data_IF_706506725305
#
_entry.id   IF_706506725305
#
_cell.length_a   1.000
_cell.length_b   1.000
_cell.length_c   1.000
_cell.angle_alpha   90.00
_cell.angle_beta   90.00
_cell.angle_gamma   90.00
#
_symmetry.space_group_name_H-M   'P 1'
#
loop_
_entity.id
_entity.type
_entity.pdbx_description
1 polymer ?
#
# COMPACT_ATOMS: atom_id res chain seq x y z
N UNK A 1 -28.08 -6.92 17.79
CA UNK A 1 -27.11 -7.48 18.80
C UNK A 1 -28.22 -8.94 19.72
N UNK A 2 -27.24 -9.78 19.25
CA UNK A 2 -27.19 -10.83 20.07
C UNK A 2 -26.47 -11.61 20.60
N UNK A 3 -25.74 -11.44 22.01
CA UNK A 3 -24.48 -11.93 22.34
C UNK A 3 -24.84 -14.24 21.81
N UNK A 4 -24.36 -14.48 20.97
CA UNK A 4 -24.22 -15.70 21.22
C UNK A 4 -22.70 -16.36 22.00
N UNK A 5 -23.34 -16.91 23.10
CA UNK A 5 -22.48 -17.98 23.84
C UNK A 5 -21.31 -18.70 23.29
N UNK A 6 -20.52 -18.45 22.96
CA UNK A 6 -19.11 -19.32 22.52
C UNK A 6 -18.83 -20.32 23.01
N UNK A 7 -18.87 -21.56 23.25
CA UNK A 7 -18.29 -22.66 23.28
C UNK A 7 -17.26 -22.59 24.69
N UNK A 8 -17.27 -23.17 25.65
CA UNK A 8 -16.20 -22.65 26.30
C UNK A 8 -14.65 -23.16 26.34
N UNK A 9 -14.61 -24.27 25.14
CA UNK A 9 -13.57 -24.47 24.53
C UNK A 9 -12.46 -23.45 23.39
N UNK A 10 -13.37 -22.60 22.99
CA UNK A 10 -12.41 -21.71 22.04
C UNK A 10 -11.94 -20.76 22.18
N UNK A 11 -11.43 -20.08 23.29
CA UNK A 11 -11.01 -19.03 24.38
C UNK A 11 -9.39 -19.08 24.34
N UNK A 12 -8.84 -20.40 24.23
CA UNK A 12 -7.77 -21.08 24.54
C UNK A 12 -6.63 -21.05 23.70
N UNK A 13 -7.17 -21.53 21.96
CA UNK A 13 -6.35 -21.99 20.73
C UNK A 13 -5.02 -20.65 20.86
N UNK A 14 -4.34 -20.70 21.90
CA UNK A 14 -2.89 -20.01 21.51
C UNK A 14 -1.77 -20.73 20.87
N UNK A 15 -1.47 -20.16 20.25
CA UNK A 15 0.19 -21.00 19.93
C UNK A 15 1.17 -19.57 20.02
N UNK A 16 2.24 -19.93 21.01
CA UNK A 16 3.54 -19.41 20.74
C UNK A 16 4.54 -19.61 19.91
N UNK A 17 4.48 -20.75 19.30
CA UNK A 17 6.09 -20.94 17.99
C UNK A 17 4.94 -21.41 17.27
N UNK A 18 5.73 -21.87 15.94
CA UNK A 18 5.31 -22.28 14.55
C UNK A 18 4.50 -23.71 14.40
N UNK A 19 5.63 -24.61 15.13
CA UNK A 19 5.27 -25.96 15.71
C UNK A 19 3.48 -26.19 16.52
N UNK A 20 3.75 -25.67 17.47
CA UNK A 20 2.33 -25.41 18.08
C UNK A 20 1.34 -24.93 17.15
N UNK A 21 1.37 -23.78 16.32
CA UNK A 21 0.35 -23.47 15.53
C UNK A 21 -0.38 -24.81 14.58
N UNK A 22 0.80 -25.68 13.66
CA UNK A 22 0.65 -26.29 13.09
C UNK A 22 0.27 -27.75 13.70
N UNK A 23 0.57 -27.86 15.05
CA UNK A 23 -0.47 -28.83 16.07
C UNK A 23 -1.80 -28.61 16.12
N UNK A 24 -1.75 -27.25 16.38
CA UNK A 24 -3.00 -26.58 16.96
C UNK A 24 -4.38 -26.92 15.52
N UNK A 25 -3.86 -26.44 14.49
CA UNK A 25 -4.72 -25.80 13.36
C UNK A 25 -4.69 -27.42 12.97
N UNK A 26 -4.01 -28.11 12.94
CA UNK A 26 -4.50 -29.66 12.11
C UNK A 26 -5.47 -29.79 13.19
N UNK A 27 -5.53 -30.16 14.41
CA UNK A 27 -6.32 -30.36 15.79
C UNK A 27 -7.75 -29.68 15.36
N UNK A 28 -7.62 -28.24 15.14
CA UNK A 28 -8.72 -27.71 15.22
C UNK A 28 -9.22 -27.07 13.31
N UNK A 29 -8.71 -28.21 12.73
CA UNK A 29 -8.76 -27.80 11.49
C UNK A 29 -10.64 -27.83 11.12
N UNK A 30 -11.40 -29.05 11.84
CA UNK A 30 -13.14 -29.00 11.44
C UNK A 30 -13.60 -27.16 11.71
N UNK A 31 -13.27 -26.78 13.21
CA UNK A 31 -14.10 -25.83 13.87
C UNK A 31 -13.40 -24.34 13.25
N UNK A 32 -12.10 -24.61 12.59
CA UNK A 32 -11.81 -23.22 11.95
C UNK A 32 -12.35 -23.17 10.85
N UNK A 33 -12.23 -24.32 9.96
CA UNK A 33 -13.25 -24.36 8.61
C UNK A 33 -15.07 -23.91 8.42
N UNK A 34 -15.55 -24.31 9.95
CA UNK A 34 -16.64 -24.08 10.04
C UNK A 34 -17.06 -22.20 10.54
N UNK A 35 -15.83 -22.03 11.38
CA UNK A 35 -16.04 -20.58 11.58
C UNK A 35 -15.78 -19.76 9.81
N UNK A 36 -14.83 -20.19 9.42
CA UNK A 36 -14.18 -19.35 8.09
C UNK A 36 -15.60 -19.28 6.96
N UNK A 37 -16.29 -20.49 6.96
CA UNK A 37 -17.63 -20.87 6.19
C UNK A 37 -18.37 -19.47 6.79
N UNK A 38 -18.89 -19.68 8.11
CA UNK A 38 -19.92 -19.29 8.69
C UNK A 38 -19.25 -17.68 8.54
N UNK A 39 -18.29 -16.89 8.36
CA UNK A 39 -17.51 -15.81 8.51
C UNK A 39 -18.06 -15.19 7.18
N UNK A 40 -17.45 -16.08 5.76
CA UNK A 40 -18.05 -15.72 4.58
C UNK A 40 -19.16 -15.75 4.29
N UNK A 41 -20.86 -16.49 5.18
CA UNK A 41 -21.62 -16.47 4.72
C UNK A 41 -22.50 -15.21 5.66
N UNK A 42 -21.58 -14.88 6.49
CA UNK A 42 -21.87 -13.63 7.51
C UNK A 42 -21.71 -12.50 6.43
N UNK A 43 -20.33 -12.01 5.91
CA UNK A 43 -20.65 -11.12 5.06
C UNK A 43 -21.13 -11.30 3.67
N UNK A 44 -21.62 -12.38 3.01
CA UNK A 44 -22.12 -12.21 1.73
C UNK A 44 -23.87 -11.72 1.88
N UNK A 45 -24.11 -11.97 3.31
CA UNK A 45 -25.53 -11.28 4.03
C UNK A 45 -25.68 -10.14 3.92
N UNK A 46 -24.52 -9.87 4.39
CA UNK A 46 -24.48 -8.14 4.52
C UNK A 46 -24.41 -7.29 3.56
N UNK A 47 -23.98 -7.93 2.21
CA UNK A 47 -23.66 -7.11 1.13
C UNK A 47 -25.02 -7.27 0.00
N UNK A 48 -25.71 -8.16 0.90
CA UNK A 48 -27.05 -8.61 0.41
C UNK A 48 -26.88 -9.20 -1.44
N UNK A 49 -25.78 -10.12 -0.64
CA UNK A 49 -25.31 -10.72 -2.01
C UNK A 49 -25.53 -12.73 -1.94
N UNK A 50 -26.40 -13.08 -0.32
CA UNK A 50 -27.28 -13.81 -0.45
C UNK A 50 -28.06 -14.92 -0.27
N UNK A 51 -28.30 -15.08 -1.08
CA UNK A 51 -30.09 -16.11 -1.59
C UNK A 51 -30.20 -17.14 -0.81
N UNK A 52 -29.97 -17.71 0.47
CA UNK A 52 -30.11 -18.96 1.39
C UNK A 52 -30.63 -20.20 0.48
N UNK A 53 -29.33 -20.65 -0.64
CA UNK A 53 -29.78 -21.66 -1.34
C UNK A 53 -28.87 -22.34 -1.50
N UNK A 54 -28.16 -23.55 -1.96
CA UNK A 54 -27.40 -25.02 -2.37
C UNK A 54 -26.06 -24.26 -3.03
N UNK A 55 -26.69 -23.72 -3.86
CA UNK A 55 -25.15 -22.96 -4.74
C UNK A 55 -24.23 -21.99 -4.13
N UNK A 56 -24.91 -20.99 -2.86
CA UNK A 56 -24.22 -20.58 -2.05
C UNK A 56 -23.42 -21.13 -0.78
N UNK A 57 -23.80 -21.98 -0.42
CA UNK A 57 -23.57 -23.05 1.09
C UNK A 57 -22.61 -23.31 0.63
N UNK A 58 -22.39 -23.83 -0.54
CA UNK A 58 -21.54 -24.77 -1.60
C UNK A 58 -20.29 -23.42 -2.14
N UNK A 59 -20.53 -21.91 -2.08
CA UNK A 59 -19.74 -21.23 -2.74
C UNK A 59 -18.83 -21.12 -1.21
N UNK A 60 -19.83 -20.43 -0.03
CA UNK A 60 -19.37 -20.23 1.13
C UNK A 60 -18.18 -21.49 1.77
N UNK A 61 -19.14 -22.74 2.00
CA UNK A 61 -17.31 -23.49 1.73
C UNK A 61 -16.32 -23.26 1.29
N UNK A 62 -16.64 -23.39 -0.18
CA UNK A 62 -15.10 -23.14 -0.58
C UNK A 62 -14.52 -22.26 -0.47
N UNK A 63 -15.01 -21.39 -0.33
CA UNK A 63 -14.18 -19.87 -0.08
C UNK A 63 -13.83 -20.15 1.71
N UNK A 64 -14.54 -20.94 2.20
CA UNK A 64 -14.12 -21.19 3.50
C UNK A 64 -12.86 -21.81 3.73
N UNK A 65 -12.33 -23.15 2.63
CA UNK A 65 -11.55 -23.53 2.07
C UNK A 65 -10.25 -22.55 2.22
N UNK A 66 -10.65 -21.85 0.92
CA UNK A 66 -9.74 -21.33 0.42
C UNK A 66 -8.97 -20.60 1.60
N UNK A 67 -9.76 -19.56 2.34
CA UNK A 67 -9.42 -18.73 3.85
C UNK A 67 -8.51 -19.38 4.83
N UNK A 68 -8.69 -20.86 5.23
CA UNK A 68 -8.17 -21.75 5.81
C UNK A 68 -6.88 -22.23 5.30
N UNK A 69 -6.57 -22.60 4.28
CA UNK A 69 -5.60 -22.58 3.25
C UNK A 69 -4.65 -21.59 3.18
N UNK A 70 -4.69 -20.17 3.20
CA UNK A 70 -4.40 -19.00 3.26
C UNK A 70 -3.78 -18.66 4.49
N UNK A 71 -4.65 -19.10 5.30
CA UNK A 71 -4.46 -18.68 6.98
C UNK A 71 -3.61 -20.17 7.44
N UNK A 72 -3.28 -21.17 7.12
CA UNK A 72 -2.46 -21.92 7.16
C UNK A 72 -0.93 -21.54 6.42
N UNK A 73 -0.68 -21.20 5.55
CA UNK A 73 0.42 -20.55 4.74
C UNK A 73 0.66 -19.40 5.75
N UNK A 74 -0.05 -18.23 5.87
CA UNK A 74 0.65 -16.72 6.70
C UNK A 74 0.55 -17.62 8.40
N UNK A 75 -0.35 -18.52 8.64
CA UNK A 75 -0.11 -18.34 10.35
C UNK A 75 1.20 -18.56 10.77
N UNK A 76 2.16 -19.14 10.35
CA UNK A 76 3.18 -19.93 11.28
C UNK A 76 4.15 -18.62 11.36
N UNK A 77 4.03 -17.37 10.40
CA UNK A 77 4.49 -16.24 10.64
C UNK A 77 3.98 -15.23 11.83
N UNK A 78 2.84 -15.32 12.01
CA UNK A 78 2.28 -14.07 12.58
C UNK A 78 2.23 -14.97 14.65
N UNK A 79 2.81 -16.27 14.69
CA UNK A 79 3.19 -16.56 16.47
C UNK A 79 3.86 -15.39 17.33
N UNK A 80 3.70 -14.91 17.94
CA UNK A 80 3.00 -15.84 19.09
C UNK A 80 1.38 -15.27 19.14
N UNK A 81 -0.03 -16.15 19.10
CA UNK A 81 -1.03 -15.96 18.13
C UNK A 81 -2.47 -16.72 18.49
N UNK A 82 -3.44 -15.84 18.92
CA UNK A 82 -4.84 -16.60 19.27
C UNK A 82 -5.30 -17.60 17.50
N UNK A 83 -5.47 -18.27 17.72
CA UNK A 83 -5.87 -19.18 16.32
C UNK A 83 -7.01 -18.42 15.51
N UNK A 84 -8.10 -18.19 16.26
CA UNK A 84 -9.68 -18.22 15.91
C UNK A 84 -9.67 -16.53 15.72
N UNK A 85 -8.91 -15.73 16.97
CA UNK A 85 -9.13 -14.35 16.39
C UNK A 85 -7.74 -13.90 15.09
N UNK A 86 -6.82 -14.52 14.92
CA UNK A 86 -6.15 -14.47 13.84
C UNK A 86 -6.65 -15.13 12.47
N UNK A 87 -7.60 -16.25 12.44
CA UNK A 87 -8.15 -15.95 11.44
C UNK A 87 -8.93 -15.44 11.57
N UNK A 88 -10.05 -15.00 12.06
CA UNK A 88 -11.10 -13.96 12.34
C UNK A 88 -10.26 -12.63 11.55
N UNK A 89 -9.13 -12.13 11.69
CA UNK A 89 -7.93 -11.49 10.90
C UNK A 89 -7.98 -11.66 9.38
N UNK A 90 -7.69 -12.70 9.42
CA UNK A 90 -7.28 -13.32 8.23
C UNK A 90 -8.31 -12.87 6.75
N UNK A 91 -9.98 -13.50 7.64
CA UNK A 91 -11.13 -13.38 6.55
C UNK A 91 -11.33 -11.99 6.64
N UNK A 92 -11.29 -11.09 7.26
CA UNK A 92 -11.43 -9.58 7.71
C UNK A 92 -10.90 -9.38 6.33
N UNK A 93 -9.45 -9.21 6.72
CA UNK A 93 -8.55 -8.81 5.56
C UNK A 93 -8.95 -9.43 4.33
N UNK A 94 -9.77 -10.57 3.85
CA UNK A 94 -9.58 -10.87 2.49
C UNK A 94 -11.05 -10.55 2.08
N UNK A 95 -12.25 -9.98 2.83
CA UNK A 95 -13.06 -9.58 2.43
C UNK A 95 -13.25 -7.76 2.11
N UNK A 96 -12.38 -7.54 2.46
CA UNK A 96 -12.25 -6.16 3.00
C UNK A 96 -11.14 -5.66 1.39
N UNK A 97 -10.69 -6.13 0.97
CA UNK A 97 -9.71 -6.31 -0.14
C UNK A 97 -10.82 -6.24 -1.47
N UNK A 98 -10.49 -5.00 -1.99
CA UNK A 98 -11.20 -4.88 -2.94
C UNK A 98 -10.73 -6.53 -4.39
N UNK A 99 -11.53 -6.63 -4.80
CA UNK A 99 -11.29 -7.59 -6.03
C UNK A 99 -10.21 -7.30 -6.93
N UNK A 100 -8.81 -8.07 -7.27
CA UNK A 100 -7.92 -7.86 -8.02
C UNK A 100 -8.65 -7.31 -9.55
N UNK A 101 -8.37 -6.16 -9.87
CA UNK A 101 -8.54 -5.55 -10.66
C UNK A 101 -7.93 -6.24 -12.07
N UNK A 102 -7.28 -6.80 -11.72
CA UNK A 102 -5.91 -7.63 -12.82
C UNK A 102 -6.79 -8.20 -14.32
N UNK A 103 -8.00 -8.68 -14.24
CA UNK A 103 -8.87 -8.89 -15.37
C UNK A 103 -9.32 -7.74 -16.73
N UNK A 104 -9.36 -6.01 -16.10
CA UNK A 104 -8.99 -5.08 -16.87
C UNK A 104 -8.19 -5.09 -18.14
N UNK A 105 -8.64 -5.28 -19.17
CA UNK A 105 -8.12 -5.84 -20.15
C UNK A 105 -6.98 -4.43 -20.74
N UNK A 106 -7.63 -3.12 -20.06
CA UNK A 106 -6.43 -2.12 -20.11
C UNK A 106 -5.36 -2.10 -19.02
N UNK A 107 -5.55 -3.01 -18.33
CA UNK A 107 -3.94 -3.00 -17.08
C UNK A 107 -3.55 -4.53 -17.34
N UNK A 108 -3.75 -4.67 -18.79
CA UNK A 108 -2.54 -6.77 -18.83
C UNK A 108 -1.42 -6.22 -18.98
N UNK A 109 -0.95 -4.91 -19.66
CA UNK A 109 0.86 -4.44 -20.01
C UNK A 109 1.47 -4.40 -18.69
N UNK A 110 2.12 -4.53 -18.65
CA UNK A 110 3.42 -4.01 -17.86
C UNK A 110 3.40 -2.99 -16.42
N UNK A 111 2.84 -1.90 -17.67
CA UNK A 111 2.78 -0.92 -16.53
C UNK A 111 1.37 -0.87 -15.60
N UNK A 112 0.47 -1.23 -16.57
CA UNK A 112 -0.96 -1.31 -15.97
C UNK A 112 -0.89 -2.32 -14.83
N UNK A 113 -0.02 -3.66 -15.04
CA UNK A 113 -0.17 -4.84 -13.87
C UNK A 113 0.81 -3.91 -12.56
N UNK A 114 1.76 -3.32 -12.98
CA UNK A 114 2.30 -2.58 -12.35
C UNK A 114 1.27 -1.92 -11.22
N UNK A 115 0.89 -0.85 -11.38
CA UNK A 115 -0.06 0.10 -11.08
C UNK A 115 -0.67 -0.49 -10.46
N UNK A 116 -1.52 -1.56 -10.94
CA UNK A 116 -2.70 -1.87 -10.20
C UNK A 116 -2.39 -3.07 -8.73
N UNK A 117 -1.50 -3.27 -9.30
CA UNK A 117 -0.45 -4.19 -7.70
C UNK A 117 -0.08 -3.53 -6.92
N UNK A 118 0.53 -2.47 -6.93
CA UNK A 118 0.82 -1.35 -6.03
C UNK A 118 -0.10 -0.83 -5.45
N UNK A 119 -1.13 -0.14 -6.00
CA UNK A 119 -2.42 0.34 -5.41
C UNK A 119 -2.97 -0.99 -4.72
N UNK A 120 -3.22 -2.06 -5.01
CA UNK A 120 -3.67 -3.28 -4.19
C UNK A 120 -3.03 -3.44 -2.92
N UNK A 121 -1.72 -3.85 -3.02
CA UNK A 121 -0.92 -3.42 -1.75
C UNK A 121 -1.10 -2.53 -1.18
N UNK A 122 -1.09 -1.13 -1.66
CA UNK A 122 -1.64 0.14 -0.83
C UNK A 122 -2.60 -0.47 0.39
N UNK A 123 -3.80 -0.73 -0.17
CA UNK A 123 -4.77 -1.18 0.35
C UNK A 123 -4.40 -1.45 1.84
N UNK A 124 -3.79 -2.71 1.83
CA UNK A 124 -3.55 -3.58 2.91
C UNK A 124 -1.79 -3.46 3.51
N UNK A 125 -0.97 -2.73 3.39
CA UNK A 125 0.04 -2.29 3.41
C UNK A 125 0.59 -0.54 3.45
N UNK A 126 0.65 0.19 4.92
CA UNK A 126 1.11 1.10 5.13
C UNK A 126 2.46 0.97 5.03
N UNK A 127 3.46 0.60 4.58
CA UNK A 127 5.06 0.44 3.49
C UNK A 127 4.26 1.16 2.25
N UNK A 128 3.56 0.16 1.34
CA UNK A 128 3.08 0.29 -0.02
C UNK A 128 2.35 1.68 0.30
N UNK A 129 1.88 1.52 0.72
CA UNK A 129 0.87 2.98 0.54
C UNK A 129 1.97 4.86 1.01
N UNK A 130 2.85 4.11 1.62
CA UNK A 130 3.78 5.61 1.93
C UNK A 130 4.60 5.53 1.05
N UNK A 131 4.83 3.91 0.62
CA UNK A 131 5.71 4.22 -0.87
C UNK A 131 5.01 5.01 -2.26
N UNK A 132 3.67 4.74 -2.45
CA UNK A 132 2.96 5.44 -3.52
C UNK A 132 3.24 6.77 -3.82
N UNK A 133 3.95 7.38 -2.72
CA UNK A 133 4.12 8.53 -3.13
C UNK A 133 5.20 9.09 -3.55
N UNK A 134 6.08 8.01 -3.94
CA UNK A 134 7.59 8.04 -4.60
C UNK A 134 7.13 7.04 -5.90
N UNK A 135 6.55 6.21 -5.89
CA UNK A 135 6.46 5.37 -6.97
C UNK A 135 5.43 6.38 -8.02
N UNK A 136 4.05 7.20 -7.82
CA UNK A 136 3.43 8.17 -8.50
C UNK A 136 4.28 9.09 -8.58
N UNK A 137 4.23 9.99 -7.62
CA UNK A 137 4.74 11.44 -7.57
C UNK A 137 6.24 11.60 -7.29
N UNK A 138 7.42 10.58 -7.46
CA UNK A 138 8.58 10.80 -7.18
C UNK A 138 9.02 11.58 -5.98
N UNK A 139 8.61 11.76 -4.82
CA UNK A 139 8.60 12.65 -3.85
C UNK A 139 9.20 11.39 -2.37
N UNK A 140 10.09 11.78 -2.54
CA UNK A 140 10.66 11.44 -1.50
C UNK A 140 10.43 11.71 0.03
N UNK A 141 11.18 10.18 0.98
CA UNK A 141 10.65 10.70 2.68
C UNK A 141 10.87 12.20 3.28
N UNK A 142 11.54 12.59 3.12
CA UNK A 142 11.20 14.42 4.00
C UNK A 142 10.38 15.14 3.02
N UNK A 143 10.14 14.71 1.57
CA UNK A 143 9.01 15.64 1.28
C UNK A 143 7.79 15.04 1.60
N UNK A 144 7.54 14.35 1.52
CA UNK A 144 6.18 13.26 2.39
C UNK A 144 6.18 13.80 3.73
N UNK A 145 6.63 13.32 4.56
CA UNK A 145 6.73 13.93 5.77
C UNK A 145 6.38 15.59 5.84
N UNK A 146 7.17 16.03 5.12
CA UNK A 146 6.29 17.56 4.88
C UNK A 146 5.04 17.78 4.43
N UNK A 147 4.88 17.47 3.17
CA UNK A 147 3.40 17.07 1.95
C UNK A 147 2.25 16.77 3.26
N UNK A 148 2.33 16.01 3.91
CA UNK A 148 1.83 15.21 4.97
C UNK A 148 1.58 16.01 6.03
N UNK A 149 2.47 17.02 6.62
CA UNK A 149 2.19 17.76 7.96
C UNK A 149 3.02 17.13 8.89
N UNK A 150 3.98 16.49 9.35
CA UNK A 150 4.09 15.35 10.09
C UNK A 150 4.85 16.02 11.44
N UNK A 151 4.13 15.57 12.46
CA UNK A 151 5.09 15.56 13.57
C UNK A 151 6.22 15.00 13.72
N UNK A 152 7.45 15.24 15.00
CA UNK A 152 8.50 14.18 14.83
C UNK A 152 8.29 12.70 14.96
N UNK A 153 7.01 11.91 15.73
CA UNK A 153 6.81 10.75 16.55
C UNK A 153 6.74 10.33 14.55
N UNK A 154 5.33 10.73 13.94
CA UNK A 154 4.56 10.41 12.67
C UNK A 154 6.19 10.57 11.74
N UNK A 155 7.01 11.12 11.67
CA UNK A 155 7.89 11.58 10.48
C UNK A 155 8.84 10.72 11.27
N UNK A 156 9.34 9.68 11.61
CA UNK A 156 10.15 8.56 12.13
C UNK A 156 9.77 7.14 11.65
N UNK A 157 7.91 7.13 11.65
CA UNK A 157 7.34 5.98 10.86
C UNK A 157 7.34 6.43 9.38
N UNK A 158 7.22 7.19 8.96
CA UNK A 158 7.51 6.91 7.49
C UNK A 158 8.76 7.12 6.91
N UNK A 159 9.96 6.88 7.96
CA UNK A 159 11.44 6.97 7.51
C UNK A 159 11.83 5.18 7.55
N UNK A 160 10.87 4.53 8.41
CA UNK A 160 10.75 3.45 9.21
C UNK A 160 9.97 2.34 7.62
N UNK A 161 9.31 2.93 7.56
CA UNK A 161 8.24 2.44 6.41
C UNK A 161 9.27 2.59 5.23
N UNK A 162 9.38 3.43 4.76
CA UNK A 162 10.33 3.06 3.57
C UNK A 162 11.99 3.00 3.58
N UNK A 163 12.30 2.43 4.37
CA UNK A 163 13.22 1.63 5.20
C UNK A 163 12.59 0.10 4.72
N UNK A 164 11.66 -0.53 5.23
CA UNK A 164 11.09 -1.63 5.12
C UNK A 164 10.78 -2.08 3.87
N UNK A 165 9.98 -0.69 2.87
CA UNK A 165 9.51 -1.12 1.58
C UNK A 165 11.00 -1.55 0.80
N UNK A 166 12.16 -0.78 0.67
CA UNK A 166 13.29 -1.30 -0.04
C UNK A 166 13.99 -2.36 0.19
N UNK A 167 14.27 -2.45 1.85
CA UNK A 167 15.06 -4.37 2.21
C UNK A 167 13.54 -4.99 1.59
N UNK A 168 12.55 -5.32 1.72
CA UNK A 168 11.84 -6.60 1.42
C UNK A 168 10.15 -5.98 0.48
N UNK A 169 10.04 -5.24 1.39
CA UNK A 169 8.54 -4.92 0.91
C UNK A 169 8.20 -4.78 -0.89
N UNK A 170 9.30 -3.97 -1.12
CA UNK A 170 9.13 -3.80 -3.18
C UNK A 170 9.37 -4.80 -3.65
N UNK A 171 10.53 -6.25 -3.42
CA UNK A 171 10.52 -7.55 -3.95
C UNK A 171 9.28 -8.57 -3.95
N UNK A 172 9.43 -8.13 -2.84
CA UNK A 172 7.79 -9.24 -2.41
C UNK A 172 6.42 -8.55 -3.17
N UNK A 173 6.23 -7.79 -3.49
CA UNK A 173 4.90 -6.91 -4.59
C UNK A 173 5.32 -7.27 -5.93
N UNK A 174 6.47 -7.23 -6.45
CA UNK A 174 6.92 -7.35 -7.95
C UNK A 174 7.10 -8.89 -7.70
N UNK A 175 7.38 -9.79 -6.99
CA UNK A 175 6.92 -11.32 -7.16
C UNK A 175 5.57 -11.51 -7.08
N UNK A 176 4.61 -10.68 -5.86
CA UNK A 176 3.48 -11.62 -6.41
C UNK A 176 2.50 -10.34 -7.12
N UNK A 177 2.96 -9.72 -7.79
CA UNK A 177 2.36 -9.12 -9.43
C UNK A 177 2.80 -10.15 -10.42
N UNK A 178 3.92 -10.71 -10.30
CA UNK A 178 4.18 -11.46 -11.41
C UNK A 178 5.34 -10.31 -12.36
N UNK A 179 5.71 -9.60 -11.90
CA UNK A 179 6.59 -9.39 -12.61
C UNK A 179 8.09 -9.40 -12.97
N UNK A 180 8.62 -9.70 -14.64
CA UNK A 180 9.38 -10.58 -14.52
C UNK A 180 11.12 -8.97 -14.48
N UNK A 181 11.98 -9.29 -14.10
CA UNK A 181 13.50 -8.25 -14.17
C UNK A 181 13.45 -8.15 -15.41
N UNK A 182 12.72 -8.70 -17.00
CA UNK A 182 12.97 -7.85 -18.09
C UNK A 182 11.91 -6.93 -18.20
N UNK A 183 10.84 -6.88 -17.91
CA UNK A 183 9.81 -6.20 -17.78
C UNK A 183 9.74 -4.77 -16.94
N UNK A 184 10.57 -5.28 -15.84
CA UNK A 184 10.64 -3.93 -15.13
C UNK A 184 11.99 -3.34 -15.68
N UNK A 185 13.11 -3.75 -16.50
CA UNK A 185 14.28 -3.19 -17.21
C UNK A 185 13.37 -2.57 -18.34
N UNK A 186 12.75 -3.07 -18.93
CA UNK A 186 12.10 -2.26 -20.43
C UNK A 186 11.17 -1.05 -19.95
N UNK A 187 10.49 -0.96 -18.47
CA UNK A 187 9.53 0.03 -18.28
C UNK A 187 10.65 1.46 -18.18
N UNK A 188 11.78 1.06 -17.19
CA UNK A 188 12.86 2.07 -17.11
C UNK A 188 13.80 2.70 -18.12
N UNK A 189 13.60 1.51 -18.89
CA UNK A 189 14.37 2.26 -19.97
C UNK A 189 13.30 2.90 -21.04
N UNK A 190 12.16 2.51 -21.08
CA UNK A 190 10.91 3.32 -21.43
C UNK A 190 10.63 4.63 -21.12
N UNK A 191 10.73 4.58 -19.65
CA UNK A 191 11.19 6.30 -18.75
C UNK A 191 11.87 6.95 -19.22
N UNK A 192 13.18 6.22 -19.01
CA UNK A 192 14.62 6.73 -19.48
C UNK A 192 14.89 7.43 -20.97
N UNK A 193 13.55 7.20 -21.93
CA UNK A 193 13.80 7.53 -23.50
C UNK A 193 12.83 8.46 -23.60
N UNK A 194 11.28 8.12 -22.95
CA UNK A 194 10.47 8.69 -23.49
C UNK A 194 9.78 8.96 -22.19
N UNK A 195 10.34 10.14 -21.22
CA UNK A 195 9.55 10.37 -19.99
C UNK A 195 7.63 10.52 -19.84
N UNK A 196 7.65 11.35 -20.86
CA UNK A 196 6.37 12.63 -20.94
C UNK A 196 5.40 11.33 -21.79
N UNK A 197 5.48 10.46 -22.15
CA UNK A 197 4.87 9.25 -22.73
C UNK A 197 4.13 8.23 -21.79
N UNK A 198 5.62 7.95 -21.48
CA UNK A 198 4.88 6.68 -20.18
C UNK A 198 3.84 7.45 -19.06
N UNK A 199 4.41 8.80 -18.61
CA UNK A 199 4.06 9.24 -17.23
C UNK A 199 2.21 9.76 -18.06
N UNK A 200 1.99 10.06 -19.35
CA UNK A 200 0.90 10.02 -19.59
C UNK A 200 0.25 8.82 -19.80
N UNK A 201 0.65 7.57 -19.87
CA UNK A 201 0.06 6.64 -20.37
C UNK A 201 -0.28 6.13 -18.65
N UNK A 202 0.31 6.44 -17.53
CA UNK A 202 0.27 5.80 -15.88
C UNK A 202 -0.70 6.85 -15.51
N UNK A 203 -0.97 8.17 -15.91
CA UNK A 203 -2.35 8.91 -16.05
C UNK A 203 -3.42 8.01 -16.20
N UNK A 204 -3.79 7.91 -17.41
CA UNK A 204 -4.73 7.26 -17.87
C UNK A 204 -4.86 6.24 -17.28
N UNK A 205 -3.97 5.27 -16.80
CA UNK A 205 -4.21 3.91 -16.35
C UNK A 205 -4.24 4.04 -14.68
N UNK A 206 -4.03 5.12 -13.93
CA UNK A 206 -3.95 5.88 -12.73
C UNK A 206 -5.89 5.94 -12.60
N UNK A 207 -6.24 6.62 -13.78
CA UNK A 207 -7.64 7.08 -13.55
C UNK A 207 -8.20 5.78 -13.68
N UNK A 208 -8.11 4.86 -14.26
CA UNK A 208 -8.75 3.68 -13.85
C UNK A 208 -8.38 2.46 -12.41
N UNK A 209 -7.57 2.28 -12.06
CA UNK A 209 -6.60 2.24 -10.91
C UNK A 209 -7.55 2.78 -9.64
N UNK A 210 -7.08 3.42 -9.22
CA UNK A 210 -7.74 4.48 -8.50
C UNK A 210 -9.51 4.67 -8.25
N UNK A 211 -10.38 4.73 -9.22
CA UNK A 211 -11.95 4.73 -9.55
C UNK A 211 -11.91 3.57 -8.89
N UNK A 212 -11.24 2.39 -8.75
CA UNK A 212 -11.61 1.23 -8.50
C UNK A 212 -11.12 0.95 -6.90
N UNK A 213 -9.99 1.17 -6.32
CA UNK A 213 -9.43 1.35 -5.08
C UNK A 213 -9.15 2.28 -3.85
N UNK A 214 -10.39 3.61 -4.37
CA UNK A 214 -10.68 4.53 -3.61
C UNK A 214 -11.76 4.18 -2.93
N UNK A 215 -12.83 3.09 -3.66
CA UNK A 215 -14.10 2.65 -2.85
C UNK A 215 -13.87 1.75 -2.00
N UNK A 216 -13.09 1.23 -1.67
CA UNK A 216 -13.05 -0.36 -1.07
C UNK A 216 -12.28 -0.10 0.32
N UNK A 217 -12.49 1.08 1.46
CA UNK A 217 -12.56 0.74 2.80
C UNK A 217 -11.52 2.25 3.46
N UNK A 218 -12.58 2.53 4.30
CA UNK A 218 -13.61 2.65 5.22
C UNK A 218 -14.23 3.39 4.16
N UNK A 219 -15.79 3.92 4.48
CA UNK A 219 -16.87 4.31 3.89
C UNK A 219 -16.36 5.85 3.68
N UNK A 220 -16.04 6.13 2.29
CA UNK A 220 -15.75 7.31 1.04
C UNK A 220 -15.21 8.60 1.96
N UNK A 221 -13.89 8.62 2.55
CA UNK A 221 -13.30 9.88 2.48
C UNK A 221 -13.79 10.98 1.17
N UNK A 222 -14.49 11.51 1.63
CA UNK A 222 -14.83 12.31 0.73
C UNK A 222 -13.93 13.27 0.15
N UNK A 223 -13.90 14.34 -0.95
CA UNK A 223 -12.72 14.66 -1.64
C UNK A 223 -13.00 16.24 -0.55
N UNK A 224 -11.85 16.63 0.17
CA UNK A 224 -12.05 17.81 0.70
C UNK A 224 -12.32 19.18 0.10
N UNK A 225 -12.61 20.54 0.20
CA UNK A 225 -12.95 21.78 0.57
C UNK A 225 -11.08 22.27 0.78
N UNK A 226 -11.29 22.95 -0.01
CA UNK A 226 -9.69 23.58 0.07
C UNK A 226 -9.70 24.08 1.44
N UNK A 227 -10.65 25.00 2.32
CA UNK A 227 -10.62 25.08 3.86
C UNK A 227 -10.43 24.26 4.55
N UNK A 228 -11.40 23.20 4.25
CA UNK A 228 -11.55 21.67 5.48
C UNK A 228 -9.96 21.02 5.19
N UNK A 229 -9.26 21.09 4.20
CA UNK A 229 -7.90 20.42 4.43
C UNK A 229 -7.67 21.24 4.83
N UNK A 230 -7.63 23.21 4.69
CA UNK A 230 -6.58 23.85 5.94
C UNK A 230 -6.97 23.81 7.27
N UNK A 231 -8.02 23.63 7.58
CA UNK A 231 -8.13 23.00 8.97
C UNK A 231 -8.12 21.77 9.79
N UNK A 232 -7.74 20.61 8.87
CA UNK A 232 -7.21 19.44 8.93
C UNK A 232 -5.40 20.04 9.52
N UNK A 233 -5.11 20.55 9.26
CA UNK A 233 -3.60 21.10 9.28
C UNK A 233 -3.10 21.88 10.35
N UNK A 234 -4.30 22.33 10.73
CA UNK A 234 -4.11 23.80 12.16
C UNK A 234 -4.59 22.84 12.96
N UNK A 235 -5.49 22.03 13.14
CA UNK A 235 -5.54 20.94 14.26
C UNK A 235 -4.86 19.80 14.92
N UNK A 236 -4.15 19.52 13.87
CA UNK A 236 -2.86 18.48 13.58
C UNK A 236 -3.91 16.97 13.77
N UNK A 237 -4.79 16.88 13.60
CA UNK A 237 -5.71 15.80 13.63
C UNK A 237 -5.62 14.82 12.43
N UNK A 238 -6.17 13.31 12.67
CA UNK A 238 -6.97 12.90 11.78
C UNK A 238 -5.73 12.49 10.59
N UNK A 239 -4.47 11.77 10.90
CA UNK A 239 -2.97 11.61 10.06
C UNK A 239 -3.29 10.50 9.10
N UNK A 240 -4.58 9.66 9.64
CA UNK A 240 -4.08 8.71 8.78
C UNK A 240 -5.32 8.66 7.74
N UNK A 241 -5.96 9.75 7.68
CA UNK A 241 -6.89 10.37 6.66
C UNK A 241 -6.40 10.66 5.86
N UNK A 242 -5.28 11.87 6.30
CA UNK A 242 -3.84 12.45 5.42
C UNK A 242 -3.59 11.28 4.54
N UNK A 243 -2.92 10.43 4.91
CA UNK A 243 -2.32 9.75 4.37
C UNK A 243 -2.26 8.76 3.46
N UNK A 244 -3.53 8.01 3.45
CA UNK A 244 -4.20 7.46 2.67
C UNK A 244 -4.86 8.27 1.53
N UNK A 245 -5.78 9.10 1.89
CA UNK A 245 -6.27 10.16 0.64
C UNK A 245 -5.43 10.48 0.10
N UNK A 246 -4.33 11.55 0.53
CA UNK A 246 -3.61 12.32 -0.28
C UNK A 246 -2.45 11.20 -1.56
N UNK A 247 -2.42 9.97 -0.96
CA UNK A 247 -1.53 8.71 -1.83
C UNK A 247 -2.18 8.71 -2.94
N UNK A 248 -3.81 8.91 -2.82
CA UNK A 248 -4.96 7.75 -3.72
C UNK A 248 -5.52 8.79 -4.68
N UNK A 249 -5.32 10.53 -4.16
CA UNK A 249 -6.14 11.39 -4.59
C UNK A 249 -5.33 12.41 -5.47
N UNK A 250 -4.80 12.66 -6.20
CA UNK A 250 -4.34 13.24 -7.01
C UNK A 250 -4.71 15.22 -6.83
N UNK A 251 -5.12 14.93 -7.45
CA UNK A 251 -6.68 16.30 -7.21
C UNK A 251 -6.43 16.86 -5.33
N UNK A 252 -6.87 16.32 -4.83
CA UNK A 252 -6.77 16.36 -3.38
C UNK A 252 -5.30 16.87 -2.86
N UNK A 253 -4.56 16.15 -3.17
CA UNK A 253 -2.72 16.24 -2.76
C UNK A 253 -2.40 17.79 -3.62
N UNK A 254 -2.90 17.86 -4.69
CA UNK A 254 -2.61 18.72 -5.24
C UNK A 254 -3.50 20.44 -4.52
N UNK A 255 -4.62 20.21 -3.96
CA UNK A 255 -5.44 21.27 -3.11
C UNK A 255 -4.37 21.47 -1.94
N UNK A 256 -4.03 20.13 -1.30
CA UNK A 256 -2.60 20.32 -0.11
C UNK A 256 -1.69 21.32 -0.44
N UNK A 257 -0.83 20.59 -1.95
CA UNK A 257 -0.10 21.31 -2.01
C UNK A 257 -0.36 23.00 -1.94
N UNK A 258 -1.40 23.31 -2.72
CA UNK A 258 -1.64 24.88 -2.94
C UNK A 258 -1.82 25.64 -1.54
N UNK A 259 -2.67 24.99 -0.63
CA UNK A 259 -3.17 25.30 0.43
C UNK A 259 -1.53 25.89 1.51
N UNK A 260 -0.62 24.09 1.26
CA UNK A 260 0.70 24.39 2.44
C UNK A 260 2.13 25.31 1.32
N UNK A 261 1.99 25.95 0.10
CA UNK A 261 2.60 26.24 -0.50
C UNK A 261 3.62 27.34 -0.19
N UNK A 262 3.67 28.03 0.55
CA UNK A 262 4.60 28.87 1.72
C UNK A 262 5.74 27.96 2.80
N UNK A 263 5.02 26.83 3.01
CA UNK A 263 6.19 25.81 3.72
C UNK A 263 6.10 24.96 2.89
N UNK A 264 6.38 24.64 1.59
CA UNK A 264 6.83 23.09 0.67
C UNK A 264 7.51 23.93 -0.28
N UNK A 265 8.05 25.01 -0.59
CA UNK A 265 8.79 26.44 -1.20
C UNK A 265 9.60 25.36 -2.30
N UNK A 266 10.12 24.15 -1.56
CA UNK A 266 11.40 23.44 -2.64
C UNK A 266 11.11 22.05 -3.08
N UNK A 267 9.26 21.92 -2.21
CA UNK A 267 9.15 20.90 -3.05
C UNK A 267 8.15 20.96 -4.34
N UNK A 268 8.29 20.12 -5.56
CA UNK A 268 8.01 20.77 -7.04
C UNK A 268 6.65 20.59 -6.81
N UNK A 269 5.44 20.65 -7.51
CA UNK A 269 4.09 20.85 -7.49
C UNK A 269 3.71 19.20 -8.05
N UNK A 270 2.38 18.16 -6.71
CA UNK A 270 2.43 17.03 -7.27
C UNK A 270 1.57 17.15 -8.58
N UNK A 271 2.62 15.83 -9.40
CA UNK A 271 1.86 15.50 -10.87
C UNK A 271 2.60 14.28 -10.99
N UNK A 272 2.10 13.41 -11.70
CA UNK A 272 2.58 11.67 -12.13
C UNK A 272 3.97 12.06 -12.32
N UNK A 273 4.89 11.58 -11.95
CA UNK A 273 6.46 11.26 -11.79
C UNK A 273 6.69 10.10 -11.45
N UNK A 274 6.62 8.91 -12.14
CA UNK A 274 6.49 7.56 -12.34
C UNK A 274 7.40 7.06 -11.93
N UNK A 275 8.34 6.17 -10.76
CA UNK A 275 9.57 5.68 -10.43
C UNK A 275 9.16 3.92 -10.11
N UNK A 276 9.67 3.35 -10.94
CA UNK A 276 9.97 1.72 -11.08
C UNK A 276 10.12 1.28 -10.12
N UNK A 277 11.97 1.65 -9.76
CA UNK A 277 12.58 1.13 -8.49
C UNK A 277 12.68 2.08 -7.30
N UNK A 278 12.27 1.96 -5.76
CA UNK A 278 12.02 2.10 -4.63
C UNK A 278 13.24 3.38 -4.58
N UNK A 279 12.76 3.95 -3.67
CA UNK A 279 13.76 5.13 -2.98
C UNK A 279 15.16 4.34 -2.45
N UNK A 280 15.99 5.21 -3.51
CA UNK A 280 17.49 4.55 -2.68
C UNK A 280 17.84 5.63 -1.52
N UNK A 281 18.88 4.69 -0.18
CA UNK A 281 19.24 5.29 0.52
C UNK A 281 19.90 6.38 0.30
N UNK A 282 19.72 7.62 0.91
CA UNK A 282 20.73 8.81 0.62
C UNK A 282 20.29 9.73 -0.77
N UNK A 283 19.07 8.84 -1.04
CA UNK A 283 18.59 9.65 -2.98
C UNK A 283 17.94 11.13 -2.69
N UNK A 284 18.48 12.21 -2.57
CA UNK A 284 18.10 13.33 -2.35
C UNK A 284 17.91 13.05 -4.23
N UNK A 285 16.03 13.20 -3.76
CA UNK A 285 15.24 13.48 -5.40
C UNK A 285 16.43 14.26 -6.53
N UNK A 286 16.99 13.99 -7.41
CA UNK A 286 17.46 15.20 -8.08
C UNK A 286 16.58 16.44 -8.95
N UNK A 287 16.42 17.29 -8.67
CA UNK A 287 16.34 18.76 -9.33
C UNK A 287 17.07 18.88 -10.52
N UNK A 288 16.51 17.85 -11.29
CA UNK A 288 16.37 17.95 -13.00
C UNK A 288 15.14 17.98 -13.66
N UNK A 289 14.65 19.72 -13.86
CA UNK A 289 14.27 19.96 -14.18
C UNK A 289 14.10 21.62 -14.59
N UNK A 290 15.40 22.02 -14.83
CA UNK A 290 15.45 23.33 -15.54
C UNK A 290 16.93 23.44 -15.32
N UNK A 291 17.58 23.65 -16.23
CA UNK A 291 18.37 24.36 -17.33
C UNK A 291 18.77 24.11 -18.69
N UNK A 292 17.62 24.25 -19.77
CA UNK A 292 18.67 24.36 -21.17
C UNK A 292 20.03 25.47 -21.10
N UNK A 293 20.76 24.96 -21.87
CA UNK A 293 22.12 25.74 -22.51
C UNK A 293 22.84 26.14 -22.09
N UNK A 294 24.04 26.03 -22.37
CA UNK A 294 25.21 27.25 -22.52
C UNK A 294 26.56 26.49 -22.20
N UNK A 295 27.16 25.99 -23.35
CA UNK A 295 29.10 25.85 -22.70
C UNK A 295 29.60 26.63 -22.45
N UNK A 296 30.65 26.48 -21.97
CA UNK A 296 31.79 26.87 -22.28
C UNK A 296 33.02 25.93 -20.97
N UNK A 297 34.00 25.42 -21.07
CA UNK A 297 34.62 24.69 -19.51
C UNK A 297 35.48 25.79 -19.15
N UNK A 298 35.80 25.22 -17.87
CA UNK A 298 37.50 25.71 -17.12
C UNK A 298 37.58 24.51 -16.34
N UNK A 299 38.76 24.10 -16.34
CA UNK A 299 39.56 23.09 -15.58
C UNK A 299 39.08 24.01 -13.85
N UNK A 300 39.48 22.78 -12.95
CA UNK A 300 40.18 23.21 -11.62
C UNK A 300 39.80 21.66 -10.88
N UNK A 301 40.86 21.20 -10.33
CA UNK A 301 41.15 20.37 -9.47
C UNK A 301 40.33 19.42 -8.38
N UNK A 302 40.52 18.22 -8.04
CA UNK A 302 40.02 17.42 -7.11
C UNK A 302 40.70 17.76 -5.39
N UNK A 303 39.76 18.40 -4.77
CA UNK A 303 39.47 18.29 -3.43
C UNK A 303 39.82 17.22 -2.52
N UNK A 304 40.77 17.44 -1.91
CA UNK A 304 41.01 16.06 -1.28
C UNK A 304 40.69 15.59 0.06
N UNK A 305 40.10 15.13 0.82
CA UNK A 305 39.59 14.96 2.34
C UNK A 305 40.46 14.64 3.29
N UNK A 306 40.80 15.77 3.81
CA UNK A 306 41.28 15.87 4.98
C UNK A 306 40.53 15.13 5.86
N UNK A 307 40.54 14.01 6.58
CA UNK A 307 40.53 13.24 7.95
C UNK A 307 41.04 13.29 9.24
N UNK A 308 40.54 14.27 10.53
CA UNK A 308 41.62 14.40 11.73
C UNK A 308 40.58 13.58 12.50
N UNK A 309 41.56 13.07 12.97
CA UNK A 309 41.21 12.29 14.21
C UNK A 309 42.22 12.58 15.91
N UNK A 310 41.48 12.43 16.50
CA UNK A 310 42.09 12.62 17.85
C UNK A 310 41.12 13.57 18.72
N UNK A 311 40.23 12.53 19.87
CA UNK A 311 41.04 12.34 20.57
C UNK A 311 39.95 11.06 21.04
#
# INVERSE_FOLDING_TARGET
>A
MGLREEPPGTLNAFASTAEEFDRLAATMSPELLDRATGQTRQFLREMGQWADDVAHEKLALRWGYELLERFLVCGRTEVPCRLFFLLDSVVAKTFSRPDPFCYHKDLLSPLGRFLDGLTSRAVVSRDALIALFHHWYGFGQRQVVRILGLGPVESQRVYKNFKRWRQAGWRRVVDEIGLTGEELEQLEQRKARHLPEINAEAEDLLRIVLAHYRKSEPEHFPCLTRREWAELFVEDCEYDYRVWHLALCPDCLATVYDVRRGRLTDIPAPRVDLQIRPLKKGGIVSLLAAKRGGGIGTRTGPTQRLSRTSA
#
